data_IF_272850222705
#
_entry.id   IF_272850222705
#
_cell.length_a   1.000
_cell.length_b   1.000
_cell.length_c   1.000
_cell.angle_alpha   90.00
_cell.angle_beta   90.00
_cell.angle_gamma   90.00
#
_symmetry.space_group_name_H-M   'P 1'
#
loop_
_entity.id
_entity.type
_entity.pdbx_description
1 polymer ?
#
# COMPACT_ATOMS: atom_id res chain seq x y z
N UNK A 1 2.22 -9.69 -17.79
CA UNK A 1 0.87 -9.51 -18.24
C UNK A 1 1.06 -9.23 -19.84
N UNK A 2 1.65 -9.37 -21.20
CA UNK A 2 1.80 -9.60 -22.65
C UNK A 2 1.56 -10.71 -22.81
N UNK A 3 2.69 -11.59 -21.44
CA UNK A 3 2.93 -13.40 -22.35
C UNK A 3 1.75 -14.06 -21.81
N UNK A 4 0.75 -13.48 -20.86
CA UNK A 4 -0.53 -13.97 -20.51
C UNK A 4 -2.02 -13.29 -21.19
N UNK A 5 -1.38 -12.49 -22.29
CA UNK A 5 -2.21 -11.92 -22.90
C UNK A 5 -3.43 -10.78 -21.98
N UNK A 6 -2.89 -10.03 -21.37
CA UNK A 6 -3.63 -9.09 -20.39
C UNK A 6 -3.20 -7.88 -20.97
N UNK A 7 -4.42 -7.13 -21.18
CA UNK A 7 -4.11 -5.91 -21.21
C UNK A 7 -2.94 -4.93 -20.48
N UNK A 8 -1.93 -3.86 -20.37
CA UNK A 8 -1.41 -3.35 -19.64
C UNK A 8 -1.72 -2.45 -18.57
N UNK A 9 -1.54 -2.35 -17.69
CA UNK A 9 -2.21 -1.69 -16.21
C UNK A 9 -1.94 -0.08 -16.37
N UNK A 10 -0.90 0.02 -17.15
CA UNK A 10 -0.63 1.61 -17.40
C UNK A 10 -1.27 2.32 -18.24
N UNK A 11 -1.32 1.29 -19.28
CA UNK A 11 -2.42 2.01 -20.47
C UNK A 11 -3.68 2.45 -20.17
N UNK A 12 -4.12 0.87 -19.36
CA UNK A 12 -5.63 1.46 -18.82
C UNK A 12 -5.74 2.11 -17.93
N UNK A 13 -4.60 2.48 -16.91
CA UNK A 13 -4.50 4.03 -16.07
C UNK A 13 -4.78 5.09 -17.01
N UNK A 14 -3.75 5.23 -18.20
CA UNK A 14 -3.83 6.67 -18.84
C UNK A 14 -4.89 6.63 -19.88
N UNK A 15 -5.87 5.35 -19.84
CA UNK A 15 -7.14 6.23 -20.45
C UNK A 15 -8.50 5.99 -19.66
N UNK A 16 -7.82 6.24 -18.08
CA UNK A 16 -9.26 6.11 -17.02
C UNK A 16 -9.77 5.03 -16.80
N UNK A 17 -9.20 3.55 -16.96
CA UNK A 17 -9.92 2.16 -17.09
C UNK A 17 -9.42 1.44 -16.37
N UNK A 18 -8.24 1.83 -15.51
CA UNK A 18 -7.82 0.68 -14.28
C UNK A 18 -8.12 1.35 -13.32
N UNK A 19 -9.37 0.34 -13.05
CA UNK A 19 -10.30 0.81 -12.25
C UNK A 19 -10.69 -0.98 -11.26
N UNK A 20 -11.41 -1.55 -9.89
CA UNK A 20 -11.25 -2.83 -9.59
C UNK A 20 -12.06 -3.54 -10.47
N UNK A 21 -12.89 -2.94 -11.05
CA UNK A 21 -13.30 -4.21 -11.99
C UNK A 21 -12.65 -4.52 -13.00
N UNK A 22 -11.94 -3.71 -13.56
CA UNK A 22 -10.64 -4.20 -14.62
C UNK A 22 -9.93 -4.88 -14.10
N UNK A 23 -9.67 -4.66 -13.04
CA UNK A 23 -8.14 -5.18 -12.02
C UNK A 23 -8.68 -6.86 -11.46
N UNK A 24 -10.10 -6.57 -11.15
CA UNK A 24 -10.38 -8.01 -10.90
C UNK A 24 -10.58 -9.10 -11.79
N UNK A 25 -10.93 -8.56 -13.37
CA UNK A 25 -11.20 -9.44 -14.84
C UNK A 25 -9.73 -9.63 -14.95
N UNK A 26 -9.00 -9.02 -14.70
CA UNK A 26 -7.66 -9.39 -15.48
C UNK A 26 -7.04 -10.14 -14.24
N UNK A 27 -6.96 -10.08 -13.01
CA UNK A 27 -6.87 -11.05 -12.08
C UNK A 27 -7.74 -12.36 -11.99
N UNK A 28 -8.92 -12.85 -12.45
CA UNK A 28 -9.14 -14.03 -12.98
C UNK A 28 -9.06 -14.53 -14.62
N UNK A 29 -8.57 -13.77 -15.54
CA UNK A 29 -7.96 -14.29 -16.57
C UNK A 29 -6.86 -14.90 -15.93
N UNK A 30 -5.98 -14.41 -15.02
CA UNK A 30 -4.23 -14.77 -15.01
C UNK A 30 -4.02 -15.92 -13.97
N UNK A 31 -4.83 -15.70 -12.56
CA UNK A 31 -5.28 -16.83 -12.12
C UNK A 31 -5.05 -18.28 -12.24
N UNK A 32 -4.58 -19.16 -11.63
CA UNK A 32 -4.39 -20.35 -12.07
C UNK A 32 -3.88 -21.10 -10.64
N UNK A 33 -4.19 -21.11 -9.62
CA UNK A 33 -4.07 -21.71 -8.24
C UNK A 33 -3.44 -23.44 -8.64
N UNK A 34 -3.86 -24.30 -9.34
CA UNK A 34 -3.18 -25.37 -9.70
C UNK A 34 -1.79 -25.51 -10.20
N UNK A 35 -1.87 -24.40 -11.07
CA UNK A 35 -0.20 -24.10 -11.61
C UNK A 35 0.88 -23.35 -10.72
N UNK A 36 0.19 -22.44 -9.41
CA UNK A 36 0.92 -22.01 -8.81
C UNK A 36 1.04 -20.39 -9.58
N UNK A 37 -0.41 -19.88 -10.03
CA UNK A 37 -0.05 -18.51 -10.48
C UNK A 37 -1.54 -17.75 -9.64
N UNK A 38 -0.96 -16.70 -9.23
CA UNK A 38 -1.73 -15.85 -8.32
C UNK A 38 -1.77 -14.52 -8.61
N UNK A 39 -2.53 -13.59 -8.16
CA UNK A 39 -2.46 -12.55 -8.83
C UNK A 39 -1.85 -11.30 -8.14
N UNK A 40 -1.88 -11.39 -6.52
CA UNK A 40 -1.40 -10.55 -5.54
C UNK A 40 -0.33 -11.47 -4.42
N UNK A 41 0.74 -10.63 -4.26
CA UNK A 41 1.53 -10.65 -2.77
C UNK A 41 1.30 -9.32 -2.43
N UNK A 42 2.22 -8.94 -1.28
CA UNK A 42 3.11 -8.11 -0.65
C UNK A 42 2.74 -7.91 0.74
N UNK A 43 3.07 -6.87 1.22
CA UNK A 43 3.10 -6.44 2.64
C UNK A 43 1.84 -6.14 3.48
N UNK A 44 0.76 -5.33 3.27
CA UNK A 44 -0.28 -4.89 3.22
C UNK A 44 -1.37 -4.66 1.94
N UNK A 45 -1.17 -5.62 0.93
CA UNK A 45 -2.27 -5.00 -0.24
C UNK A 45 -3.76 -4.42 -0.09
N UNK A 46 -4.10 -5.22 1.25
CA UNK A 46 -5.50 -4.71 2.07
C UNK A 46 -5.47 -3.40 2.59
N UNK A 47 -4.61 -2.55 3.01
CA UNK A 47 -4.94 -1.46 3.73
C UNK A 47 -4.72 -0.88 2.47
N UNK A 48 -3.65 -0.30 1.39
CA UNK A 48 -3.85 -0.05 0.26
C UNK A 48 -4.66 0.07 -0.52
N UNK A 49 -5.36 -1.07 -0.51
CA UNK A 49 -6.89 -1.03 -1.29
C UNK A 49 -7.65 -0.21 -0.59
N UNK A 50 -8.13 -0.53 0.37
CA UNK A 50 -9.22 0.64 1.46
C UNK A 50 -8.74 2.42 0.87
N UNK A 51 -7.29 2.56 0.83
CA UNK A 51 -6.70 3.94 0.57
C UNK A 51 -7.61 4.40 -1.01
N UNK A 52 -7.87 3.43 -1.81
CA UNK A 52 -7.92 3.99 -3.21
C UNK A 52 -9.62 4.69 -2.92
N UNK A 53 -10.37 3.96 -1.95
CA UNK A 53 -11.99 4.80 -1.57
C UNK A 53 -11.81 6.04 -1.64
N UNK A 54 -10.84 6.85 -0.98
CA UNK A 54 -10.26 7.95 -0.77
C UNK A 54 -10.81 8.41 0.99
N UNK A 55 -11.43 7.34 1.29
CA UNK A 55 -11.54 7.17 2.98
C UNK A 55 -10.59 6.47 3.74
N UNK A 56 -10.03 7.29 4.68
CA UNK A 56 -9.02 6.27 5.83
C UNK A 56 -10.03 5.86 6.64
N UNK A 57 -9.45 4.55 7.47
CA UNK A 57 -10.19 4.02 8.69
C UNK A 57 -10.54 4.69 9.43
N UNK A 58 -9.50 5.72 9.73
CA UNK A 58 -9.40 7.00 10.62
C UNK A 58 -9.15 7.80 10.46
N UNK A 59 -9.52 9.65 10.10
CA UNK A 59 -9.27 10.40 9.78
C UNK A 59 -8.93 10.94 11.36
N UNK A 60 -8.08 12.36 11.25
CA UNK A 60 -8.13 13.37 11.28
C UNK A 60 -9.13 14.72 11.54
N UNK A 61 -9.98 15.03 11.95
CA UNK A 61 -10.94 15.75 11.64
C UNK A 61 -11.17 16.79 12.88
N UNK A 62 -11.13 18.09 12.32
CA UNK A 62 -11.01 19.12 13.46
C UNK A 62 -10.12 19.21 14.88
N UNK A 63 -9.09 18.42 14.46
CA UNK A 63 -8.27 17.70 15.85
C UNK A 63 -8.83 16.57 16.62
N UNK A 64 -9.94 15.81 15.93
CA UNK A 64 -10.29 14.70 16.92
C UNK A 64 -10.02 13.61 15.45
N UNK A 65 -9.73 12.13 16.22
CA UNK A 65 -9.86 11.04 15.38
C UNK A 65 -10.92 10.84 14.91
N UNK A 66 -11.37 10.31 13.95
CA UNK A 66 -12.59 9.70 13.41
C UNK A 66 -12.98 8.68 13.03
N UNK A 67 -13.48 7.53 13.02
CA UNK A 67 -13.96 6.25 12.46
C UNK A 67 -14.80 6.05 11.45
N UNK A 68 -14.27 5.57 10.66
CA UNK A 68 -14.91 5.33 9.35
C UNK A 68 -15.66 4.06 8.56
N UNK A 69 -15.16 3.11 10.08
CA UNK A 69 -15.27 1.39 9.78
C UNK A 69 -16.73 1.43 9.53
N UNK A 70 -17.44 2.16 9.19
CA UNK A 70 -18.66 2.55 9.16
C UNK A 70 -19.29 2.31 7.18
N UNK A 71 -18.05 3.24 6.58
CA UNK A 71 -18.51 4.04 5.17
C UNK A 71 -18.38 2.51 4.11
N UNK A 72 -19.84 2.60 3.59
CA UNK A 72 -19.93 1.61 2.53
C UNK A 72 -19.13 1.52 1.41
N UNK A 73 -18.46 2.44 1.21
CA UNK A 73 -17.14 1.90 0.83
C UNK A 73 -15.80 1.12 0.57
N UNK A 74 -15.64 1.09 2.11
CA UNK A 74 -14.66 0.76 2.75
C UNK A 74 -15.11 -0.61 2.91
N UNK A 75 -16.41 -1.17 3.07
CA UNK A 75 -17.07 -2.26 3.24
C UNK A 75 -17.02 -3.14 2.10
N UNK A 76 -17.37 -2.36 0.75
CA UNK A 76 -17.10 -2.54 -0.20
C UNK A 76 -16.00 -3.19 -0.77
N UNK A 77 -15.04 -2.44 -0.34
CA UNK A 77 -13.69 -2.97 -0.84
C UNK A 77 -13.01 -3.49 -0.38
N UNK A 78 -13.23 -4.21 0.97
CA UNK A 78 -12.79 -4.99 2.03
C UNK A 78 -13.73 -6.53 1.60
N UNK A 79 -15.08 -6.79 1.09
CA UNK A 79 -15.76 -7.46 0.41
C UNK A 79 -14.97 -7.93 -0.98
N UNK A 80 -14.57 -7.13 -1.34
CA UNK A 80 -13.61 -7.52 -3.35
C UNK A 80 -12.69 -8.34 -2.54
N UNK A 81 -12.11 -7.70 -1.44
CA UNK A 81 -10.76 -8.53 -1.21
C UNK A 81 -10.99 -9.79 -0.49
N UNK A 82 -12.06 -9.79 0.52
CA UNK A 82 -12.15 -11.15 0.95
C UNK A 82 -12.46 -12.38 -0.07
N UNK A 83 -12.18 -11.96 -1.66
CA UNK A 83 -12.11 -12.54 -2.37
C UNK A 83 -11.07 -13.71 -2.89
N UNK A 84 -10.03 -12.94 -2.41
CA UNK A 84 -8.58 -13.31 -2.69
C UNK A 84 -8.54 -14.30 -1.68
N UNK A 85 -8.92 -15.18 -0.97
CA UNK A 85 -8.75 -16.10 -0.18
C UNK A 85 -9.00 -17.37 -0.56
N UNK A 86 -7.79 -18.04 -0.03
CA UNK A 86 -8.06 -19.44 -0.76
C UNK A 86 -8.99 -20.47 -0.27
N UNK A 87 -10.02 -19.86 0.65
CA UNK A 87 -11.58 -20.22 0.77
C UNK A 87 -12.34 -19.61 -0.50
N UNK A 88 -11.79 -19.23 -1.42
CA UNK A 88 -12.93 -18.26 -2.39
C UNK A 88 -12.39 -18.14 -3.79
N UNK A 89 -11.62 -16.83 -4.34
CA UNK A 89 -11.37 -16.81 -5.80
C UNK A 89 -9.62 -17.90 -5.68
N UNK A 90 -8.75 -17.61 -4.51
CA UNK A 90 -7.58 -17.86 -4.33
C UNK A 90 -6.69 -16.99 -5.25
N UNK A 91 -7.15 -15.51 -5.03
CA UNK A 91 -6.24 -14.67 -6.10
C UNK A 91 -5.31 -14.06 -5.68
N UNK A 92 -4.69 -14.20 -3.69
CA UNK A 92 -3.18 -14.16 -3.61
C UNK A 92 -2.83 -14.97 -3.62
N UNK A 93 -1.10 -14.71 -3.21
CA UNK A 93 -0.27 -15.34 -3.10
C UNK A 93 -0.33 -16.77 -1.63
N UNK A 94 -0.38 -18.04 -1.42
CA UNK A 94 -0.69 -18.05 0.05
C UNK A 94 0.34 -18.24 0.86
N UNK A 95 0.35 -17.97 1.96
CA UNK A 95 1.05 -17.41 2.87
C UNK A 95 1.03 -18.46 4.34
N UNK A 96 2.24 -19.20 3.92
CA UNK A 96 2.29 -19.80 5.69
C UNK A 96 1.93 -19.18 6.75
N UNK A 97 1.50 -19.98 7.75
CA UNK A 97 0.30 -18.83 9.10
C UNK A 97 2.15 -18.29 9.59
N UNK A 98 3.27 -19.25 10.03
CA UNK A 98 4.15 -19.05 10.34
C UNK A 98 5.03 -18.10 10.28
N UNK A 99 4.54 -17.52 8.83
CA UNK A 99 5.73 -16.78 8.06
C UNK A 99 4.62 -15.45 7.28
N UNK A 100 3.70 -15.08 8.00
CA UNK A 100 2.38 -14.61 7.13
C UNK A 100 2.42 -12.57 7.18
N UNK A 101 3.85 -12.62 7.21
CA UNK A 101 4.42 -11.12 7.41
C UNK A 101 5.31 -10.84 6.47
N UNK A 102 5.77 -12.09 6.02
CA UNK A 102 6.92 -12.09 4.62
C UNK A 102 6.10 -11.99 3.70
N UNK A 103 6.13 -11.68 2.70
CA UNK A 103 5.88 -11.92 0.94
C UNK A 103 6.63 -12.77 0.30
N UNK A 104 6.59 -13.31 -0.58
CA UNK A 104 7.77 -14.08 -1.73
C UNK A 104 8.01 -13.54 -2.57
N UNK A 105 8.66 -12.73 -2.45
CA UNK A 105 9.58 -11.66 -3.72
C UNK A 105 10.35 -12.79 -4.76
N UNK A 106 10.62 -14.32 -4.54
CA UNK A 106 11.07 -15.07 -5.29
C UNK A 106 9.87 -15.84 -6.62
N UNK A 107 8.80 -15.52 -5.51
CA UNK A 107 7.68 -16.17 -6.50
C UNK A 107 6.96 -14.96 -7.63
N UNK A 108 7.20 -14.15 -6.88
CA UNK A 108 6.66 -12.86 -7.88
C UNK A 108 7.81 -12.77 -8.86
N UNK A 109 9.33 -12.96 -8.89
CA UNK A 109 10.29 -12.52 -9.26
C UNK A 109 10.06 -13.73 -10.38
N UNK A 110 10.11 -15.16 -10.16
CA UNK A 110 10.04 -16.04 -11.11
C UNK A 110 8.40 -16.04 -12.07
N UNK A 111 7.41 -14.86 -11.80
CA UNK A 111 6.46 -14.74 -12.67
C UNK A 111 5.02 -15.14 -11.96
N UNK A 112 5.12 -15.84 -10.97
CA UNK A 112 4.26 -16.80 -10.25
C UNK A 112 2.61 -15.84 -9.54
N UNK A 113 3.61 -14.90 -9.38
CA UNK A 113 2.47 -13.36 -9.02
C UNK A 113 2.26 -12.19 -10.11
N UNK A 114 1.21 -12.03 -10.22
CA UNK A 114 1.33 -10.39 -11.02
C UNK A 114 1.76 -9.30 -10.77
N UNK A 115 1.05 -8.95 -9.41
CA UNK A 115 1.32 -7.93 -8.86
C UNK A 115 2.15 -8.14 -8.07
N UNK A 116 2.83 -7.02 -6.93
CA UNK A 116 3.61 -7.32 -5.86
C UNK A 116 3.16 -5.77 -5.03
N UNK A 117 2.80 -6.29 -3.90
CA UNK A 117 2.87 -4.62 -3.31
C UNK A 117 3.62 -4.46 -2.64
N UNK A 118 4.56 -3.43 -2.58
CA UNK A 118 5.62 -2.57 -1.90
C UNK A 118 5.97 -1.27 -1.92
N UNK A 119 6.75 -0.91 -0.89
CA UNK A 119 7.17 0.91 -1.12
C UNK A 119 8.16 0.72 -1.87
N UNK A 120 8.29 1.98 -2.69
CA UNK A 120 9.16 2.19 -3.35
C UNK A 120 10.52 1.93 -3.10
N UNK A 121 11.09 2.35 -1.56
CA UNK A 121 12.09 2.01 -1.25
C UNK A 121 12.62 0.57 -1.28
N UNK A 122 11.89 -0.68 -0.71
CA UNK A 122 12.09 -1.62 -1.33
C UNK A 122 12.56 -2.31 -2.45
N UNK A 123 12.13 -1.46 -3.03
CA UNK A 123 11.89 -2.21 -4.72
C UNK A 123 13.43 -1.57 -5.05
N UNK A 124 13.89 -0.39 -4.55
CA UNK A 124 15.76 -0.18 -4.37
C UNK A 124 16.53 -1.27 -4.50
N UNK A 125 16.17 -1.98 -3.14
CA UNK A 125 16.63 -2.73 -2.39
C UNK A 125 17.16 -4.32 -3.10
N UNK A 126 15.98 -4.44 -3.70
CA UNK A 126 15.32 -6.04 -4.45
C UNK A 126 15.62 -6.13 -6.15
N UNK A 127 15.39 -5.17 -6.70
CA UNK A 127 15.04 -5.13 -8.45
C UNK A 127 16.60 -5.20 -8.92
N UNK A 128 17.68 -4.62 -8.53
CA UNK A 128 18.90 -4.80 -8.97
C UNK A 128 19.23 -6.30 -8.69
N UNK A 129 18.85 -7.05 -7.72
CA UNK A 129 18.93 -8.82 -7.44
C UNK A 129 18.16 -9.66 -8.61
N UNK A 130 17.04 -9.07 -8.10
CA UNK A 130 16.36 -9.71 -9.55
C UNK A 130 16.40 -9.76 -10.44
N UNK A 131 16.54 -8.55 -11.51
CA UNK A 131 17.12 -8.35 -12.39
C UNK A 131 18.34 -9.38 -13.17
N UNK A 132 19.16 -9.08 -12.16
CA UNK A 132 20.37 -9.63 -12.68
C UNK A 132 20.30 -11.16 -12.81
N UNK A 133 19.54 -11.75 -11.49
CA UNK A 133 19.52 -12.86 -11.64
C UNK A 133 18.13 -13.65 -12.18
N UNK A 134 17.00 -13.01 -12.60
CA UNK A 134 16.38 -13.40 -13.95
C UNK A 134 16.49 -13.04 -15.31
N UNK A 135 17.64 -12.00 -15.64
CA UNK A 135 18.10 -11.64 -16.61
C UNK A 135 16.85 -10.71 -17.46
N UNK A 136 16.25 -10.20 -16.44
CA UNK A 136 14.98 -9.15 -16.71
C UNK A 136 15.77 -8.13 -18.08
N UNK A 137 15.14 -7.67 -19.09
CA UNK A 137 15.32 -6.35 -20.05
C UNK A 137 14.91 -4.90 -19.36
N UNK A 138 15.33 -3.74 -19.85
CA UNK A 138 14.26 -3.13 -18.87
C UNK A 138 13.28 -3.01 -19.35
N UNK A 139 12.32 -2.38 -18.44
CA UNK A 139 10.72 -2.49 -18.55
C UNK A 139 9.50 -3.81 -18.42
N UNK A 140 10.50 -5.19 -18.51
CA UNK A 140 10.27 -6.01 -17.99
C UNK A 140 9.27 -5.67 -17.22
N UNK A 141 10.13 -5.37 -15.79
CA UNK A 141 8.88 -5.32 -14.62
C UNK A 141 8.61 -3.76 -14.19
N UNK A 142 7.51 -3.18 -14.06
CA UNK A 142 7.31 -1.55 -13.76
C UNK A 142 6.35 -1.63 -12.98
N UNK A 143 6.20 0.08 -12.78
CA UNK A 143 5.47 0.38 -11.58
C UNK A 143 4.02 0.76 -12.38
N UNK A 144 2.69 -0.03 -11.20
CA UNK A 144 1.55 0.72 -11.69
C UNK A 144 1.00 1.13 -10.25
N UNK A 145 -0.05 2.07 -10.30
CA UNK A 145 -1.27 2.29 -9.65
C UNK A 145 -1.84 0.92 -8.85
N UNK A 146 -1.96 1.65 -7.43
CA UNK A 146 -3.41 0.62 -7.26
C UNK A 146 -4.54 0.91 -8.32
N UNK A 147 -5.73 0.32 -8.70
CA UNK A 147 -6.69 0.64 -9.39
C UNK A 147 -7.85 1.46 -8.82
N UNK A 148 -8.26 2.54 -9.27
CA UNK A 148 -9.09 3.21 -8.67
C UNK A 148 -10.56 2.46 -8.50
N UNK A 149 -11.24 3.10 -7.53
CA UNK A 149 -12.55 2.29 -6.84
C UNK A 149 -13.75 2.53 -8.45
N UNK A 150 -14.74 1.93 -8.67
CA UNK A 150 -15.05 2.07 -9.76
C UNK A 150 -16.34 3.40 -9.67
N UNK A 151 -16.56 4.16 -10.37
CA UNK A 151 -17.04 5.48 -10.31
C UNK A 151 -16.15 6.67 -9.25
N UNK A 152 -15.24 6.31 -9.06
CA UNK A 152 -14.20 7.28 -8.11
C UNK A 152 -14.21 8.51 -9.61
N UNK A 153 -14.02 9.54 -9.19
CA UNK A 153 -13.36 10.71 -9.75
C UNK A 153 -12.17 10.69 -10.05
N UNK A 154 -11.42 10.57 -9.45
CA UNK A 154 -9.40 10.89 -9.05
C UNK A 154 -9.33 9.38 -8.35
N UNK A 155 -8.18 9.32 -8.71
CA UNK A 155 -6.84 8.54 -8.34
C UNK A 155 -6.74 8.40 -6.51
N UNK A 156 -6.81 7.71 -5.27
CA UNK A 156 -6.66 7.44 -4.44
C UNK A 156 -5.09 7.15 -4.22
N UNK A 157 -4.41 7.08 -3.62
CA UNK A 157 -3.37 6.10 -2.89
C UNK A 157 -3.14 6.34 -0.98
N UNK A 158 -2.86 5.00 -0.84
CA UNK A 158 -1.88 5.07 0.22
C UNK A 158 -0.55 6.29 0.58
N UNK A 159 -0.91 6.64 1.73
CA UNK A 159 0.48 7.31 2.09
C UNK A 159 0.75 7.57 3.94
N UNK A 160 2.11 7.14 3.86
CA UNK A 160 2.55 7.06 4.96
C UNK A 160 3.64 8.36 5.09
N UNK A 161 3.66 8.62 6.09
CA UNK A 161 4.86 9.88 6.51
C UNK A 161 5.34 9.17 7.96
N UNK A 162 6.54 9.43 7.27
CA UNK A 162 7.94 9.35 8.54
C UNK A 162 8.14 10.53 9.45
N UNK A 163 8.09 11.01 10.30
CA UNK A 163 8.29 11.76 10.99
C UNK A 163 9.41 11.41 11.89
N UNK A 164 10.60 12.86 12.02
CA UNK A 164 11.44 12.87 12.58
C UNK A 164 11.28 13.79 13.80
N UNK A 165 11.66 13.66 14.83
CA UNK A 165 11.09 14.52 16.24
C UNK A 165 12.53 14.41 16.85
N UNK A 166 12.89 16.20 17.72
CA UNK A 166 13.50 16.05 18.37
C UNK A 166 13.19 15.87 20.02
N UNK A 167 14.40 15.02 20.10
CA UNK A 167 13.86 14.18 21.43
C UNK A 167 13.95 15.29 22.70
N UNK A 168 13.68 15.34 23.32
CA UNK A 168 13.27 15.98 24.95
C UNK A 168 14.70 16.36 25.75
N UNK A 169 14.85 17.32 25.83
CA UNK A 169 16.68 17.89 26.51
C UNK A 169 17.75 17.46 25.71
N UNK A 170 17.54 17.88 24.52
CA UNK A 170 18.15 17.97 23.24
C UNK A 170 18.94 18.78 23.37
N UNK A 171 20.30 19.25 23.11
CA UNK A 171 21.00 20.44 23.16
C UNK A 171 21.60 21.39 22.07
N UNK A 172 21.22 20.38 20.89
CA UNK A 172 21.95 21.39 19.83
C UNK A 172 20.50 21.85 18.59
N UNK A 173 19.53 22.14 19.01
CA UNK A 173 17.98 22.46 18.38
C UNK A 173 18.65 23.24 16.81
N UNK A 174 19.29 24.53 17.07
CA UNK A 174 19.86 24.56 15.90
C UNK A 174 20.53 24.06 14.72
N UNK A 175 21.17 23.18 14.97
CA UNK A 175 21.63 22.30 14.25
C UNK A 175 20.70 21.56 13.94
N UNK A 176 19.46 21.03 14.41
CA UNK A 176 18.07 20.62 14.10
C UNK A 176 17.77 21.18 13.01
N UNK A 177 17.40 22.53 13.39
CA UNK A 177 16.81 23.60 12.40
C UNK A 177 17.73 23.84 11.02
N UNK A 178 18.44 23.81 11.02
CA UNK A 178 19.39 23.53 9.69
C UNK A 178 19.68 22.94 9.15
N UNK A 179 19.62 21.48 9.56
CA UNK A 179 19.39 20.21 8.98
C UNK A 179 17.39 19.90 8.00
N UNK A 180 16.99 20.45 8.71
CA UNK A 180 15.81 20.42 8.69
C UNK A 180 15.43 21.48 7.22
N UNK A 181 16.31 22.57 7.56
CA UNK A 181 16.24 23.56 6.13
C UNK A 181 16.62 23.30 4.94
N UNK A 182 17.40 22.58 5.52
CA UNK A 182 18.63 22.15 4.52
C UNK A 182 17.92 20.91 3.47
N UNK A 183 17.08 20.15 4.19
CA UNK A 183 16.28 18.79 3.25
C UNK A 183 15.28 19.72 2.84
N UNK A 184 14.74 20.72 3.11
CA UNK A 184 13.72 21.27 2.18
C UNK A 184 14.04 22.03 0.83
N UNK A 185 15.42 22.83 1.31
CA UNK A 185 15.20 23.66 0.16
C UNK A 185 15.97 22.26 -0.95
N UNK A 186 17.07 21.41 -0.47
CA UNK A 186 17.12 20.46 -1.32
C UNK A 186 15.77 19.59 -2.07
N UNK A 187 15.22 19.13 -1.46
CA UNK A 187 14.04 18.49 -1.84
C UNK A 187 13.02 19.44 -3.29
N UNK A 188 13.36 20.80 -3.02
CA UNK A 188 12.78 22.01 -3.87
C UNK A 188 13.90 22.54 -5.11
N UNK A 189 14.86 21.60 -5.07
CA UNK A 189 15.65 21.88 -5.63
C UNK A 189 16.23 21.08 -7.26
N UNK A 190 16.06 21.71 -8.20
CA UNK A 190 15.75 20.67 -9.49
C UNK A 190 16.84 20.24 -10.31
N UNK A 191 18.10 20.90 -9.71
CA UNK A 191 19.23 20.03 -10.14
C UNK A 191 19.77 19.21 -9.17
N UNK A 192 19.10 18.94 -7.91
CA UNK A 192 19.32 17.85 -6.81
C UNK A 192 18.47 16.63 -7.42
N UNK A 193 17.05 17.58 -7.82
CA UNK A 193 16.26 16.25 -8.33
C UNK A 193 16.62 15.45 -9.25
N UNK A 194 17.37 15.92 -9.94
CA UNK A 194 18.04 15.93 -11.60
C UNK A 194 18.92 14.72 -11.16
N UNK A 195 20.32 15.14 -10.21
CA UNK A 195 21.07 14.11 -9.89
C UNK A 195 20.92 12.78 -8.97
N UNK A 196 19.41 13.36 -8.42
CA UNK A 196 18.82 12.30 -7.62
C UNK A 196 18.42 10.86 -8.64
N UNK A 197 17.73 11.20 -9.77
CA UNK A 197 17.75 10.62 -10.83
C UNK A 197 18.39 10.16 -11.95
N UNK A 198 19.90 10.38 -11.49
CA UNK A 198 20.88 9.65 -12.31
C UNK A 198 21.45 8.83 -11.54
N UNK A 199 21.32 9.00 -9.97
CA UNK A 199 22.15 8.67 -9.29
C UNK A 199 20.70 7.04 -8.89
N UNK A 200 19.47 6.99 -9.13
CA UNK A 200 18.89 6.00 -9.39
C UNK A 200 18.85 5.36 -10.16
N UNK A 201 19.57 5.30 -11.58
CA UNK A 201 19.96 4.53 -12.72
C UNK A 201 20.75 3.87 -12.52
N UNK A 202 21.75 5.08 -12.35
CA UNK A 202 23.40 4.00 -11.69
C UNK A 202 23.41 3.28 -10.52
N UNK A 203 22.78 3.22 -9.45
CA UNK A 203 22.50 2.84 -8.15
C UNK A 203 21.61 1.90 -8.54
N UNK A 204 20.41 1.95 -9.03
CA UNK A 204 19.58 0.61 -8.80
C UNK A 204 19.11 0.04 -10.51
N UNK A 205 20.15 0.58 -11.58
CA UNK A 205 19.90 0.08 -12.62
C UNK A 205 17.98 0.10 -13.33
N UNK A 206 17.62 1.08 -12.69
CA UNK A 206 16.27 1.88 -13.55
C UNK A 206 15.84 2.74 -14.87
N UNK A 207 15.16 2.09 -15.44
CA UNK A 207 14.82 2.58 -16.83
C UNK A 207 14.49 3.95 -16.11
N UNK A 208 14.25 4.79 -17.45
CA UNK A 208 13.67 6.38 -17.39
C UNK A 208 12.25 5.92 -17.52
N UNK A 209 11.77 5.09 -18.04
CA UNK A 209 10.24 4.70 -18.00
C UNK A 209 9.69 4.27 -16.26
N UNK A 210 10.54 3.89 -15.51
CA UNK A 210 10.28 3.26 -14.14
C UNK A 210 10.24 4.64 -13.47
N UNK A 211 11.17 5.54 -13.85
CA UNK A 211 11.07 6.63 -12.83
C UNK A 211 9.97 8.09 -13.49
N UNK A 212 9.89 7.72 -14.53
CA UNK A 212 8.50 8.48 -15.41
C UNK A 212 7.76 7.93 -14.25
N UNK A 213 6.73 6.90 -14.35
CA UNK A 213 6.00 6.15 -13.52
C UNK A 213 5.71 6.62 -12.14
N UNK A 214 6.77 6.44 -11.74
CA UNK A 214 7.17 6.78 -10.00
C UNK A 214 7.21 8.10 -9.82
N UNK A 215 7.62 9.00 -10.86
CA UNK A 215 7.01 10.72 -10.66
C UNK A 215 5.98 10.55 -10.78
N UNK A 216 5.03 10.44 -11.62
CA UNK A 216 3.36 10.51 -11.65
C UNK A 216 2.77 10.07 -10.55
N UNK A 217 3.43 9.05 -10.36
CA UNK A 217 2.54 8.38 -9.46
C UNK A 217 2.92 9.33 -7.64
N UNK A 218 4.15 9.73 -8.09
CA UNK A 218 4.58 10.57 -6.40
C UNK A 218 3.38 12.32 -6.74
N UNK A 219 3.04 12.65 -7.88
CA UNK A 219 2.63 13.94 -8.53
C UNK A 219 1.04 14.14 -7.54
N UNK A 220 1.32 15.16 -6.83
CA UNK A 220 -0.02 15.05 -5.96
C UNK A 220 -1.67 15.77 -6.72
N UNK A 221 -1.07 16.21 -8.09
CA UNK A 221 -1.79 16.53 -8.69
C UNK A 221 -2.62 15.41 -9.44
N UNK A 222 -1.65 14.65 -9.38
CA UNK A 222 -2.22 13.16 -10.09
C UNK A 222 -3.17 11.81 -9.60
N UNK A 223 -2.73 11.97 -8.30
CA UNK A 223 -2.88 11.05 -7.13
C UNK A 223 -3.37 11.90 -5.50
N UNK A 224 -3.90 11.32 -5.49
CA UNK A 224 -4.57 12.15 -4.02
C UNK A 224 -4.24 11.07 -2.54
N UNK A 225 -3.30 11.75 -1.98
CA UNK A 225 -2.55 10.86 -0.78
C UNK A 225 -3.92 10.75 0.38
N UNK A 226 -4.17 9.28 0.90
CA UNK A 226 -4.97 9.38 1.45
C UNK A 226 -4.35 8.58 3.09
N UNK A 227 -4.21 9.24 4.03
CA UNK A 227 -3.16 9.25 5.08
C UNK A 227 -4.28 9.06 6.29
N UNK A 228 -4.05 7.01 6.96
CA UNK A 228 -4.57 6.85 7.98
C UNK A 228 -4.16 6.65 9.03
N UNK A 229 -4.81 7.20 10.05
CA UNK A 229 -4.35 7.06 11.34
C UNK A 229 -4.36 5.91 12.28
N UNK A 230 -4.64 4.84 11.98
CA UNK A 230 -5.62 3.65 12.04
C UNK A 230 -4.07 2.87 12.75
N UNK A 231 -2.70 3.31 12.24
CA UNK A 231 -1.58 2.20 12.88
C UNK A 231 -1.54 2.87 14.11
N UNK A 232 -1.49 3.98 14.67
CA UNK A 232 -0.92 4.48 15.98
C UNK A 232 -1.49 3.86 17.18
N UNK A 233 -3.48 4.17 16.85
CA UNK A 233 -4.17 3.16 17.48
C UNK A 233 -4.20 1.88 17.87
N UNK A 234 -3.88 1.29 16.98
CA UNK A 234 -4.01 -0.27 16.77
C UNK A 234 -2.63 -0.82 17.71
N UNK A 235 -1.81 -0.12 17.31
CA UNK A 235 -0.46 -0.55 18.31
C UNK A 235 -1.20 -0.17 20.25
N UNK A 236 -1.43 0.48 20.70
CA UNK A 236 -1.97 0.63 21.66
C UNK A 236 -3.01 -0.05 22.40
N UNK A 237 -3.80 -0.48 21.25
CA UNK A 237 -5.15 -1.60 21.49
C UNK A 237 -4.37 -3.28 21.31
N UNK A 238 -3.06 -3.25 20.70
CA UNK A 238 -2.36 -4.66 20.94
C UNK A 238 -1.90 -4.96 22.97
N UNK A 239 -2.57 -5.62 22.78
CA UNK A 239 -1.56 -6.00 24.42
C UNK A 239 -0.89 -7.01 24.16
N UNK A 240 0.58 -7.28 25.45
CA UNK A 240 0.78 -8.39 25.49
C UNK A 240 0.42 -10.10 24.93
N UNK A 241 -0.74 -10.08 25.40
CA UNK A 241 -1.71 -11.48 25.31
C UNK A 241 -2.09 -11.12 23.97
N UNK A 242 -3.04 -10.31 23.59
CA UNK A 242 -2.95 -10.81 22.27
C UNK A 242 -2.68 -10.06 21.16
N UNK A 243 -2.00 -10.97 20.38
CA UNK A 243 -1.23 -10.36 19.08
C UNK A 243 -1.67 -10.17 18.24
N UNK A 244 -2.89 -9.81 18.03
CA UNK A 244 -3.85 -9.34 16.99
C UNK A 244 -4.32 -7.79 17.32
N UNK A 245 -3.50 -7.00 16.66
CA UNK A 245 -4.28 -5.68 16.22
C UNK A 245 -5.50 -5.33 15.42
N UNK A 246 -6.46 -4.95 16.62
CA UNK A 246 -7.67 -5.15 16.23
C UNK A 246 -7.92 -3.94 14.77
N UNK A 247 -7.33 -3.33 14.67
CA UNK A 247 -7.21 -1.88 13.29
C UNK A 247 -6.62 -2.85 12.06
N UNK A 248 -6.03 -3.51 12.45
CA UNK A 248 -5.34 -4.22 11.80
C UNK A 248 -6.04 -5.63 11.03
N UNK A 249 -6.86 -6.04 11.90
CA UNK A 249 -7.70 -7.52 11.58
C UNK A 249 -8.80 -6.84 10.90
N UNK A 250 -9.24 -5.46 10.47
CA UNK A 250 -10.37 -5.36 10.25
C UNK A 250 -10.26 -5.08 8.50
N UNK A 251 -9.01 -4.83 8.45
CA UNK A 251 -8.78 -5.26 6.89
C UNK A 251 -8.04 -6.54 5.96
N UNK A 252 -6.91 -7.03 7.00
CA UNK A 252 -6.08 -8.35 6.82
C UNK A 252 -7.14 -9.95 7.07
N UNK A 253 -7.91 -9.52 8.21
CA UNK A 253 -8.81 -10.58 8.50
C UNK A 253 -9.73 -11.15 7.36
N UNK A 254 -10.40 -10.18 6.94
CA UNK A 254 -11.74 -10.54 5.29
C UNK A 254 -10.50 -11.44 4.38
N UNK A 255 -9.48 -10.36 4.47
CA UNK A 255 -8.35 -11.11 2.85
C UNK A 255 -7.88 -12.11 3.37
N UNK A 256 -7.66 -12.44 4.56
CA UNK A 256 -6.62 -13.79 4.75
C UNK A 256 -7.60 -14.55 5.08
N UNK A 257 -9.13 -14.85 5.43
CA UNK A 257 -9.85 -15.83 5.98
C UNK A 257 -10.88 -15.99 5.19
N UNK A 258 -11.14 -14.94 4.54
CA UNK A 258 -12.47 -15.14 3.58
C UNK A 258 -13.60 -14.99 4.39
N UNK A 259 -13.73 -14.20 5.59
CA UNK A 259 -14.61 -13.81 6.46
C UNK A 259 -15.11 -12.94 6.44
N UNK A 260 -16.48 -12.52 6.28
CA UNK A 260 -17.17 -10.84 5.93
C UNK A 260 -16.39 -9.61 6.92
N UNK A 261 -16.27 -8.96 6.45
CA UNK A 261 -16.09 -7.44 7.01
C UNK A 261 -16.71 -7.09 8.46
N UNK A 262 -18.32 -7.20 8.21
CA UNK A 262 -19.26 -6.83 8.79
C UNK A 262 -18.72 -8.33 10.79
N UNK A 263 -18.25 -9.19 10.30
CA UNK A 263 -18.12 -10.42 11.51
C UNK A 263 -17.05 -9.65 12.16
N UNK A 264 -15.48 -9.48 11.34
CA UNK A 264 -14.51 -8.35 11.74
C UNK A 264 -14.93 -7.46 12.66
N UNK A 265 -15.59 -6.57 11.99
CA UNK A 265 -16.10 -4.92 12.66
C UNK A 265 -17.05 -5.27 14.24
N UNK A 266 -18.03 -6.16 13.82
CA UNK A 266 -18.78 -6.59 15.11
C UNK A 266 -17.69 -6.92 16.13
N UNK A 267 -16.83 -7.90 16.21
CA UNK A 267 -15.50 -8.42 17.24
C UNK A 267 -15.02 -7.04 17.63
N UNK A 268 -14.23 -6.16 16.78
CA UNK A 268 -13.61 -5.40 16.69
C UNK A 268 -13.51 -4.01 17.27
N UNK A 269 -14.89 -3.49 16.51
CA UNK A 269 -14.93 -2.24 16.66
C UNK A 269 -15.43 -1.25 17.96
N UNK A 270 -16.20 -2.06 18.78
CA UNK A 270 -16.14 -1.54 20.41
C UNK A 270 -15.23 -1.32 20.83
N UNK A 271 -13.93 -2.12 20.87
CA UNK A 271 -12.64 -1.65 21.23
C UNK A 271 -11.84 -0.60 20.65
N UNK A 272 -11.85 -0.04 19.25
CA UNK A 272 -11.77 0.46 18.79
C UNK A 272 -12.47 2.16 18.97
N UNK A 273 -13.18 2.02 18.99
CA UNK A 273 -14.23 3.45 19.45
C UNK A 273 -14.18 3.81 20.49
N UNK A 274 -13.48 2.67 21.93
CA UNK A 274 -13.53 2.80 22.86
C UNK A 274 -12.09 3.96 22.88
N UNK A 275 -11.03 3.30 22.13
CA UNK A 275 -9.33 3.82 22.40
C UNK A 275 -9.89 5.41 21.60
N UNK A 276 -10.54 5.50 20.42
CA UNK A 276 -10.65 6.80 19.57
C UNK A 276 -11.15 8.22 20.61
N UNK A 277 -12.40 7.50 21.65
CA UNK A 277 -13.56 8.06 22.18
C UNK A 277 -12.00 8.72 23.56
N UNK A 278 -11.14 7.89 24.39
CA UNK A 278 -10.08 8.33 24.77
C UNK A 278 -8.78 9.16 24.70
N UNK A 279 -8.45 8.75 23.46
CA UNK A 279 -7.50 9.45 22.67
C UNK A 279 -8.38 11.27 22.47
N UNK A 280 -9.04 10.95 21.74
CA UNK A 280 -9.79 12.33 21.69
C UNK A 280 -10.06 12.88 23.04
N UNK A 281 -9.95 12.59 23.98
CA UNK A 281 -10.05 13.29 25.66
C UNK A 281 -9.01 14.13 25.96
N UNK A 282 -7.64 13.74 24.93
CA UNK A 282 -6.24 14.40 25.31
C UNK A 282 -5.66 15.54 24.42
N UNK A 283 -6.51 15.45 23.41
CA UNK A 283 -6.36 16.44 22.54
C UNK A 283 -6.91 18.04 22.99
N UNK A 284 -7.65 17.97 23.70
CA UNK A 284 -8.35 19.25 24.38
C UNK A 284 -7.14 19.84 25.27
#
# INVERSE_FOLDING_TARGET
VEEAGLDDPWELYEKGEWTWSTFMEMARKFSDPENGKYVLDGYNPEDSFVCTTGTPLVSLEGGKLVSHMNDANIEKCIDMLRSFDNTQEQLRYPRDTENSWTPSYNEWADGNTLFFEDGSWRYEETWRKFKKKNKWEDDEVNFVPFPQMDGADKYYQSMKQDSIMLVAGAKNIDGYKAWIYSNLVASNDPEIAKAGREQSKEEYDWSDTLLDRLDTMKDPKTFSGVFDFKNGIGQDIATKDNQDNPVEQLTKGPYMTGESYTSFRATYQGQIDARLAELNKTVE
#
